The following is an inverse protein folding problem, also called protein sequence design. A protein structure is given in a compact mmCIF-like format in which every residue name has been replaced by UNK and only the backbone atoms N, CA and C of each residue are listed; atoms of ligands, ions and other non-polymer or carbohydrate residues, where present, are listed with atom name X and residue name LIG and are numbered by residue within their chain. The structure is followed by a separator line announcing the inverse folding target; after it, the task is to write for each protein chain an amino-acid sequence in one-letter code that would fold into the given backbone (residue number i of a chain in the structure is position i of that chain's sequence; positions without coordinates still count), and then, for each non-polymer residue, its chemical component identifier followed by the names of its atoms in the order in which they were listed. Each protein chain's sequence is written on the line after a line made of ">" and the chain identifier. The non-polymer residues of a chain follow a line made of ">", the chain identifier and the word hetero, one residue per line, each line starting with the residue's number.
data_IF_777376123094
#
_entry.id   IF_777376123094
#
_cell.length_a   1.000
_cell.length_b   1.000
_cell.length_c   1.000
_cell.angle_alpha   90.00
_cell.angle_beta   90.00
_cell.angle_gamma   90.00
#
_symmetry.space_group_name_H-M   'P 1'
#
loop_
_entity.id
_entity.type
_entity.pdbx_description
1 polymer ?
#
# COMPACT_ATOMS: atom_id res chain seq x y z
N UNK A 1 -21.02 -1.09 37.49
CA UNK A 1 -22.69 -0.40 36.94
C UNK A 1 -22.64 -0.12 35.37
N UNK A 2 -23.48 -0.96 35.03
CA UNK A 2 -24.15 -0.82 33.18
C UNK A 2 -24.16 -0.10 32.70
N UNK A 3 -23.16 1.00 31.65
CA UNK A 3 -24.03 1.82 31.17
C UNK A 3 -24.74 1.63 29.88
N UNK A 4 -25.40 2.26 29.81
CA UNK A 4 -26.85 2.04 28.47
C UNK A 4 -26.28 3.30 27.67
N UNK A 5 -26.33 3.53 26.81
CA UNK A 5 -25.85 4.49 25.58
C UNK A 5 -27.63 4.40 24.67
N UNK A 6 -28.56 5.14 25.05
CA UNK A 6 -29.45 5.19 24.03
C UNK A 6 -29.43 6.22 22.88
N UNK A 7 -30.36 5.46 21.75
CA UNK A 7 -30.64 6.20 20.12
C UNK A 7 -31.93 6.50 19.95
N UNK A 8 -32.50 6.94 19.24
CA UNK A 8 -34.05 7.39 19.05
C UNK A 8 -34.77 6.70 19.48
N UNK A 9 -34.56 5.29 19.22
CA UNK A 9 -35.64 4.13 19.83
C UNK A 9 -35.00 2.95 20.02
N UNK A 10 -33.33 2.90 20.26
CA UNK A 10 -32.81 1.63 20.95
C UNK A 10 -32.59 1.92 21.83
N UNK A 11 -32.16 0.91 23.17
CA UNK A 11 -30.79 1.42 23.84
C UNK A 11 -29.77 0.21 23.62
N UNK A 12 -28.38 0.45 24.31
CA UNK A 12 -27.43 -0.61 23.72
C UNK A 12 -26.29 -1.01 25.42
N UNK A 13 -26.05 -1.71 25.82
CA UNK A 13 -25.19 -1.92 26.59
C UNK A 13 -23.49 -1.59 26.60
N UNK A 14 -23.16 -1.34 27.53
CA UNK A 14 -21.38 -1.73 27.48
C UNK A 14 -21.03 -2.97 27.03
N UNK A 15 -21.31 -3.92 27.42
CA UNK A 15 -21.15 -5.55 26.97
C UNK A 15 -21.30 -5.60 25.98
N UNK A 16 -22.73 -5.54 25.20
CA UNK A 16 -22.76 -5.47 23.73
C UNK A 16 -22.10 -4.83 22.82
N UNK A 17 -21.53 -3.21 24.11
CA UNK A 17 -20.82 -2.78 22.66
C UNK A 17 -19.42 -3.04 22.68
N UNK A 18 -18.69 -3.63 24.03
CA UNK A 18 -17.55 -4.69 24.16
C UNK A 18 -17.73 -5.46 22.77
N UNK A 19 -18.49 -6.30 22.90
CA UNK A 19 -18.79 -7.67 21.56
C UNK A 19 -18.90 -7.34 20.30
N UNK A 20 -19.36 -5.79 20.22
CA UNK A 20 -18.91 -5.68 18.72
C UNK A 20 -17.95 -4.95 18.24
N UNK A 21 -17.19 -4.06 19.46
CA UNK A 21 -15.80 -4.05 19.13
C UNK A 21 -15.08 -5.02 18.87
N UNK A 22 -15.19 -6.42 19.72
CA UNK A 22 -14.05 -7.54 19.64
C UNK A 22 -14.71 -8.15 18.31
N UNK A 23 -15.81 -8.32 17.79
CA UNK A 23 -16.11 -9.01 16.49
C UNK A 23 -15.40 -7.69 15.84
N UNK A 24 -15.48 -6.75 15.03
CA UNK A 24 -15.41 -5.51 14.34
C UNK A 24 -13.65 -5.98 14.29
N UNK A 25 -12.85 -5.92 15.43
CA UNK A 25 -11.64 -6.03 15.61
C UNK A 25 -10.88 -7.72 15.03
N UNK A 26 -11.50 -8.42 15.21
CA UNK A 26 -11.65 -9.92 14.33
C UNK A 26 -11.86 -9.79 12.73
N UNK A 27 -12.60 -9.16 12.81
CA UNK A 27 -12.77 -8.82 10.96
C UNK A 27 -11.97 -7.96 10.60
N UNK A 28 -11.40 -6.98 11.46
CA UNK A 28 -10.13 -5.57 10.85
C UNK A 28 -8.87 -6.96 10.52
N UNK A 29 -8.54 -7.76 11.29
CA UNK A 29 -7.21 -8.77 11.49
C UNK A 29 -8.04 -9.79 10.54
N UNK A 30 -8.43 -9.86 10.22
CA UNK A 30 -9.13 -10.80 8.80
C UNK A 30 -8.87 -10.09 7.30
N UNK A 31 -9.31 -9.01 7.07
CA UNK A 31 -8.76 -7.93 6.16
C UNK A 31 -7.48 -7.59 6.38
N UNK A 32 -6.49 -8.17 5.64
CA UNK A 32 -5.15 -7.64 5.75
C UNK A 32 -5.11 -6.25 5.96
N UNK A 33 -4.59 -5.64 6.50
CA UNK A 33 -4.34 -4.07 6.66
C UNK A 33 -4.02 -3.74 5.23
N UNK A 34 -4.77 -3.20 4.63
CA UNK A 34 -4.69 -2.21 3.32
C UNK A 34 -4.29 -1.29 4.14
N UNK A 35 -2.22 -0.83 3.85
CA UNK A 35 -1.73 -0.13 5.08
C UNK A 35 -1.87 1.48 4.86
N UNK A 36 -2.90 1.56 5.82
CA UNK A 36 -3.18 3.10 6.10
C UNK A 36 -2.10 3.11 7.02
N UNK A 37 -0.68 2.78 7.17
CA UNK A 37 0.54 3.67 7.97
C UNK A 37 1.75 3.32 7.99
N UNK A 38 1.28 1.95 7.35
CA UNK A 38 2.96 1.58 6.89
C UNK A 38 4.20 2.85 6.50
N UNK A 39 5.38 3.40 7.60
CA UNK A 39 5.78 3.79 6.81
C UNK A 39 6.44 3.47 5.57
N UNK A 40 6.30 4.68 4.27
CA UNK A 40 6.88 4.33 3.27
C UNK A 40 8.39 4.00 2.96
N UNK A 41 8.60 3.05 2.41
CA UNK A 41 10.28 2.19 2.65
C UNK A 41 10.96 3.31 1.51
N UNK A 42 12.01 3.57 2.24
CA UNK A 42 13.28 4.78 1.08
C UNK A 42 13.55 4.01 0.02
N UNK A 43 13.81 4.73 -0.81
CA UNK A 43 13.81 4.44 -2.75
C UNK A 43 15.73 2.99 -1.76
N UNK A 44 16.14 3.28 -1.50
CA UNK A 44 17.57 2.59 -1.02
C UNK A 44 17.23 1.01 -0.57
N UNK A 45 16.19 0.70 0.61
CA UNK A 45 15.19 -0.14 1.02
C UNK A 45 15.10 -0.86 -0.40
N UNK A 46 13.97 -0.02 -0.85
CA UNK A 46 13.51 -0.88 -2.15
C UNK A 46 14.29 -1.36 -3.21
N UNK A 47 15.12 -0.45 -3.52
CA UNK A 47 16.81 -1.30 -4.69
C UNK A 47 17.37 -2.39 -3.96
N UNK A 48 17.58 -2.32 -2.46
CA UNK A 48 18.17 -3.44 -1.56
C UNK A 48 17.18 -4.62 -2.10
N UNK A 49 16.10 -4.86 -1.57
CA UNK A 49 15.18 -5.89 -1.99
C UNK A 49 15.07 -6.24 -3.24
N UNK A 50 14.86 -5.19 -4.08
CA UNK A 50 15.02 -5.33 -5.49
C UNK A 50 16.07 -6.39 -5.96
N UNK A 51 17.46 -5.92 -5.39
CA UNK A 51 18.41 -6.63 -5.68
C UNK A 51 18.71 -8.39 -5.02
N UNK A 52 17.94 -8.38 -4.07
CA UNK A 52 17.69 -9.91 -4.11
C UNK A 52 16.94 -10.65 -4.93
N UNK A 53 15.99 -9.74 -5.69
CA UNK A 53 15.22 -10.97 -6.28
C UNK A 53 15.49 -10.73 -7.72
N UNK A 54 15.93 -9.83 -8.22
CA UNK A 54 16.48 -9.52 -9.44
C UNK A 54 18.23 -9.32 -9.42
N UNK A 55 18.96 -10.01 -11.13
CA UNK A 55 20.16 -9.98 -10.76
C UNK A 55 20.53 -8.74 -11.93
N UNK A 56 21.29 -7.92 -11.77
CA UNK A 56 21.40 -7.12 -12.65
C UNK A 56 20.27 -5.69 -12.76
N UNK A 57 20.56 -5.11 -14.21
CA UNK A 57 19.55 -3.84 -14.25
C UNK A 57 19.28 -2.82 -12.95
N UNK A 58 20.97 -2.13 -12.78
CA UNK A 58 21.14 -1.53 -11.50
C UNK A 58 20.45 0.21 -12.01
N UNK A 59 20.29 0.57 -12.82
CA UNK A 59 19.62 2.04 -12.86
C UNK A 59 18.13 1.82 -13.18
N UNK A 60 17.54 0.42 -14.27
CA UNK A 60 15.98 0.50 -13.73
C UNK A 60 15.70 0.10 -12.04
N UNK A 61 16.10 -0.29 -11.56
CA UNK A 61 16.19 -0.38 -10.34
C UNK A 61 15.53 0.50 -9.24
N UNK A 62 16.92 1.37 -9.61
CA UNK A 62 16.95 2.58 -9.18
C UNK A 62 15.97 3.81 -9.42
N UNK A 63 15.59 4.05 -11.03
CA UNK A 63 14.42 4.63 -11.30
C UNK A 63 13.13 4.51 -10.32
N UNK A 64 12.87 2.74 -10.98
CA UNK A 64 11.83 2.32 -10.22
C UNK A 64 11.80 2.41 -8.73
N UNK A 65 12.61 2.38 -7.74
CA UNK A 65 12.65 2.35 -6.60
C UNK A 65 11.73 3.91 -5.74
N UNK A 66 12.82 4.54 -6.84
CA UNK A 66 12.05 6.20 -6.60
C UNK A 66 10.91 6.65 -7.23
N UNK A 67 10.44 6.46 -8.25
CA UNK A 67 9.43 6.48 -8.99
C UNK A 67 8.24 5.79 -7.66
N UNK A 68 8.35 4.56 -7.20
CA UNK A 68 7.55 3.96 -6.28
C UNK A 68 7.28 4.91 -5.03
N UNK A 69 8.56 5.50 -4.35
CA UNK A 69 8.68 5.75 -3.35
C UNK A 69 7.92 7.13 -3.78
N UNK A 70 7.90 8.27 -4.84
CA UNK A 70 7.29 9.42 -4.83
C UNK A 70 5.85 9.39 -4.89
N UNK A 71 5.44 7.88 -5.73
CA UNK A 71 4.35 7.77 -5.54
C UNK A 71 3.51 7.61 -4.32
N UNK A 72 3.74 6.90 -3.38
CA UNK A 72 3.52 6.56 -2.14
C UNK A 72 3.38 7.65 -1.49
N UNK A 73 4.73 8.21 -1.68
CA UNK A 73 4.33 9.26 -0.87
C UNK A 73 3.62 10.67 -1.24
N UNK A 74 3.43 10.49 -1.98
CA UNK A 74 1.95 11.79 -2.97
C UNK A 74 0.63 10.76 -2.56
N UNK A 75 0.63 10.05 -2.14
CA UNK A 75 -0.87 9.07 -1.80
C UNK A 75 -1.04 9.37 -0.70
N UNK A 76 0.42 9.88 0.63
CA UNK A 76 0.02 9.72 1.83
C UNK A 76 0.19 11.30 2.12
N UNK A 77 0.84 11.97 1.30
CA UNK A 77 0.64 13.21 1.58
C UNK A 77 -0.89 14.07 1.10
N UNK A 78 -1.94 13.93 2.21
CA UNK A 78 -2.91 14.55 1.78
C UNK A 78 -2.42 16.19 1.70
N UNK A 79 -2.06 16.58 0.93
CA UNK A 79 -1.61 18.23 0.56
C UNK A 79 -3.08 18.90 0.35
N UNK A 80 -3.08 19.77 1.06
CA UNK A 80 -4.04 20.83 0.42
C UNK A 80 -3.89 21.21 -0.49
N UNK A 81 -4.53 21.34 -1.50
CA UNK A 81 -4.83 21.72 -2.98
C UNK A 81 -4.23 22.98 -3.56
N UNK A 82 -3.48 23.91 -2.12
CA UNK A 82 -2.81 25.13 -2.75
C UNK A 82 -1.75 25.66 -3.01
N UNK A 83 -0.62 24.64 -2.72
CA UNK A 83 0.72 25.05 -3.46
C UNK A 83 1.58 24.49 -4.55
N UNK A 84 1.12 23.31 -4.67
CA UNK A 84 1.58 22.26 -5.94
C UNK A 84 0.95 21.12 -6.40
N UNK A 85 0.98 21.22 -8.12
CA UNK A 85 0.25 20.50 -8.57
C UNK A 85 1.11 19.15 -8.47
N UNK A 86 0.64 18.32 -7.93
CA UNK A 86 1.11 16.89 -7.79
C UNK A 86 0.41 15.64 -9.30
N UNK A 87 1.62 15.77 -10.29
CA UNK A 87 1.00 15.15 -11.47
C UNK A 87 1.47 13.82 -11.09
N UNK A 88 -0.02 12.44 -11.94
CA UNK A 88 0.61 11.11 -11.39
C UNK A 88 1.54 10.78 -12.75
N UNK A 89 3.05 10.20 -12.96
CA UNK A 89 3.38 9.51 -13.34
C UNK A 89 3.16 7.76 -13.74
N UNK A 90 3.26 7.61 -15.03
CA UNK A 90 3.48 6.11 -15.43
C UNK A 90 4.58 5.77 -15.76
N UNK A 91 4.87 4.81 -15.77
CA UNK A 91 6.25 4.27 -15.66
C UNK A 91 6.16 3.24 -16.91
N UNK A 92 6.39 3.56 -17.72
CA UNK A 92 7.17 2.32 -19.48
C UNK A 92 8.31 1.17 -18.97
N UNK A 93 8.21 -0.08 -18.85
CA UNK A 93 9.15 -0.50 -18.95
C UNK A 93 9.33 -1.26 -20.17
N UNK A 94 10.51 -1.25 -21.21
CA UNK A 94 10.93 -1.40 -22.73
C UNK A 94 11.87 -2.55 -23.04
N UNK A 95 11.68 -3.42 -23.61
CA UNK A 95 12.98 -4.34 -23.30
C UNK A 95 12.56 -5.84 -24.27
N UNK A 96 13.35 -6.70 -24.09
CA UNK A 96 13.48 -8.09 -24.87
C UNK A 96 12.73 -8.86 -23.86
N UNK A 97 12.10 -10.21 -24.53
CA UNK A 97 11.49 -11.20 -23.65
C UNK A 97 12.56 -11.62 -22.53
N UNK A 98 12.39 -12.06 -21.50
CA UNK A 98 13.52 -12.14 -20.47
C UNK A 98 14.21 -11.89 -20.09
N UNK A 99 14.41 -10.35 -20.00
CA UNK A 99 14.87 -9.10 -19.44
C UNK A 99 14.53 -8.83 -18.00
N UNK A 100 13.32 -9.45 -17.73
CA UNK A 100 13.54 -9.25 -16.08
C UNK A 100 12.02 -7.97 -15.71
N UNK A 101 11.14 -7.44 -16.71
CA UNK A 101 10.40 -6.51 -16.88
C UNK A 101 9.22 -6.81 -15.76
N UNK A 102 8.80 -8.42 -16.16
CA UNK A 102 7.72 -8.71 -15.57
C UNK A 102 8.13 -8.99 -13.82
N UNK A 103 9.23 -9.49 -13.32
CA UNK A 103 9.93 -10.10 -12.43
C UNK A 103 9.82 -9.14 -11.56
N UNK A 104 10.25 -7.53 -11.78
CA UNK A 104 10.25 -6.79 -11.04
C UNK A 104 9.32 -5.65 -10.67
N UNK A 105 8.05 -6.16 -11.68
CA UNK A 105 7.06 -5.31 -11.52
C UNK A 105 6.57 -6.54 -10.51
N UNK A 106 6.35 -7.80 -10.28
CA UNK A 106 6.09 -9.08 -9.60
C UNK A 106 6.54 -8.14 -7.42
N UNK A 107 7.91 -8.12 -7.97
CA UNK A 107 8.52 -8.10 -6.73
C UNK A 107 8.16 -6.68 -5.80
N UNK A 108 8.27 -6.00 -7.04
CA UNK A 108 7.09 -4.28 -6.73
C UNK A 108 6.21 -4.35 -5.88
N UNK A 109 5.22 -5.45 -5.87
CA UNK A 109 3.73 -5.45 -5.97
C UNK A 109 3.94 -6.28 -4.18
N UNK A 110 4.67 -7.20 -4.23
CA UNK A 110 4.72 -8.20 -2.85
C UNK A 110 5.85 -6.79 -1.89
N UNK A 111 6.98 -6.22 -2.37
CA UNK A 111 7.41 -5.08 -1.37
C UNK A 111 6.31 -4.26 -0.95
N UNK A 112 5.21 -3.94 -1.78
CA UNK A 112 4.49 -2.92 -1.35
C UNK A 112 3.12 -3.39 -0.91
N UNK A 113 2.97 -4.51 -0.74
CA UNK A 113 1.71 -5.42 -0.46
C UNK A 113 0.29 -5.18 -0.84
N UNK A 114 0.45 -4.72 -2.22
CA UNK A 114 -0.36 -4.46 -3.43
C UNK A 114 -1.19 -5.68 -3.97
N UNK A 115 -1.93 -5.81 -5.11
CA UNK A 115 -2.66 -6.68 -5.55
C UNK A 115 -2.14 -6.49 -6.84
N UNK A 116 -1.58 -7.11 -7.64
CA UNK A 116 -0.74 -7.36 -9.04
C UNK A 116 -1.44 -8.26 -9.80
N UNK A 117 -1.78 -7.93 -11.64
CA UNK A 117 -2.30 -8.70 -12.53
C UNK A 117 -1.60 -8.12 -13.58
N UNK A 118 -1.97 -9.31 -14.65
CA UNK A 118 -1.10 -9.73 -15.76
C UNK A 118 -2.51 -9.41 -16.90
N UNK A 119 -2.66 -8.82 -17.90
CA UNK A 119 -3.64 -8.72 -18.86
C UNK A 119 -2.97 -8.60 -19.98
N UNK A 120 -3.44 -9.18 -20.80
CA UNK A 120 -2.43 -9.35 -22.38
C UNK A 120 -3.78 -8.60 -23.36
N UNK A 121 -3.14 -7.96 -24.07
CA UNK A 121 -4.16 -6.99 -24.79
C UNK A 121 -4.41 -7.27 -25.92
#
# INVERSE_FOLDING_TARGET
>A
MKKLIAGPTVYICDECIGLCNDIIAEEVEKEEPYAGSAPIPKPSEIKSILDDYVIGQDRAKKILAVAVHNHYKRIDSRVSADDVELSKSNILLLGPTGSGKTLLAQTLAKILHVPFAIADA
#
